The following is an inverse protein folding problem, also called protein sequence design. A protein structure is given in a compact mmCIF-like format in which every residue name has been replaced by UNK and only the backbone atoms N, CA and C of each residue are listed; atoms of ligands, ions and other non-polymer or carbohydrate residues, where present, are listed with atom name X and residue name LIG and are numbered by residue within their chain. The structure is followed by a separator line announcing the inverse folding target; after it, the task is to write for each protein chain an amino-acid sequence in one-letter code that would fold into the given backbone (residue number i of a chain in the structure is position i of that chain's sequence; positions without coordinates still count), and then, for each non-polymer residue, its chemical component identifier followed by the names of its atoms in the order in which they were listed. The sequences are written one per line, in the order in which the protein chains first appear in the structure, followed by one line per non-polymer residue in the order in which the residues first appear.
data_IF_940378838005
#
_entry.id   IF_940378838005
#
_cell.length_a   1.000
_cell.length_b   1.000
_cell.length_c   1.000
_cell.angle_alpha   90.00
_cell.angle_beta   90.00
_cell.angle_gamma   90.00
#
_symmetry.space_group_name_H-M   'P 1'
#
loop_
_entity.id
_entity.type
_entity.pdbx_description
1 polymer ?
#
# COMPACT_ATOMS: atom_id res chain seq x y z
N UNK A 1 -0.27 -30.65 16.75
CA UNK A 1 -1.64 -30.15 16.44
C UNK A 1 -2.13 -28.35 16.77
N UNK A 2 -0.58 -27.97 18.41
CA UNK A 2 -0.63 -26.37 19.05
C UNK A 2 -0.61 -25.79 18.12
N UNK A 3 0.15 -25.92 16.72
CA UNK A 3 1.12 -24.94 15.99
C UNK A 3 -0.21 -24.59 14.97
N UNK A 4 -1.20 -24.83 14.77
CA UNK A 4 -2.41 -24.90 13.63
C UNK A 4 -3.06 -23.74 14.12
N UNK A 5 -3.60 -23.43 15.49
CA UNK A 5 -4.65 -22.94 16.38
C UNK A 5 -3.70 -21.27 16.69
N UNK A 6 -2.72 -21.41 16.41
CA UNK A 6 -1.69 -19.75 16.75
C UNK A 6 -1.73 -18.91 15.35
N UNK A 7 -2.04 -19.71 14.10
CA UNK A 7 -1.68 -18.99 12.73
C UNK A 7 -3.10 -18.71 12.54
N UNK A 8 -4.26 -19.26 12.96
CA UNK A 8 -5.71 -18.71 13.12
C UNK A 8 -5.98 -17.44 13.83
N UNK A 9 -5.51 -17.82 15.13
CA UNK A 9 -5.72 -16.33 16.12
C UNK A 9 -5.23 -15.56 15.51
N UNK A 10 -4.28 -14.92 14.86
CA UNK A 10 -2.99 -14.04 14.15
C UNK A 10 -3.84 -13.55 13.05
N UNK A 11 -5.00 -13.67 12.61
CA UNK A 11 -6.17 -13.10 11.12
C UNK A 11 -7.08 -12.16 11.89
N UNK A 12 -7.59 -12.55 13.44
CA UNK A 12 -8.83 -11.70 13.23
C UNK A 12 -8.37 -10.50 13.97
N UNK A 13 -7.61 -10.59 14.46
CA UNK A 13 -6.98 -9.04 15.24
C UNK A 13 -7.00 -7.40 14.59
N UNK A 14 -7.44 -7.27 12.82
CA UNK A 14 -7.54 -6.38 12.07
C UNK A 14 -8.76 -6.09 12.29
N UNK A 15 -9.81 -5.89 13.18
CA UNK A 15 -10.87 -5.70 12.90
C UNK A 15 -11.46 -4.39 13.20
N UNK A 16 -11.29 -3.93 14.20
CA UNK A 16 -11.63 -2.68 16.02
C UNK A 16 -10.50 -1.74 15.32
N UNK A 17 -10.57 -0.83 14.38
CA UNK A 17 -9.79 0.32 14.00
C UNK A 17 -10.90 0.97 13.39
N UNK A 18 -12.34 1.00 13.07
CA UNK A 18 -13.18 1.82 12.59
C UNK A 18 -14.13 2.55 13.62
N UNK A 19 -13.69 3.43 13.96
CA UNK A 19 -15.01 4.76 14.64
C UNK A 19 -15.30 5.87 13.56
N UNK A 20 -14.31 6.05 12.31
CA UNK A 20 -14.84 7.00 11.35
C UNK A 20 -15.07 6.21 10.11
N UNK A 21 -15.86 6.68 9.33
CA UNK A 21 -16.05 6.13 8.02
C UNK A 21 -15.14 6.33 7.30
N UNK A 22 -14.22 5.15 7.05
CA UNK A 22 -12.93 5.42 6.25
C UNK A 22 -13.32 6.35 4.69
N UNK A 23 -12.84 7.07 4.60
CA UNK A 23 -13.00 8.20 2.86
C UNK A 23 -12.40 6.93 1.92
N UNK A 24 -12.88 7.09 0.81
CA UNK A 24 -12.46 5.78 0.19
C UNK A 24 -10.99 5.45 -0.37
N UNK A 25 -9.88 6.81 -0.34
CA UNK A 25 -8.72 6.34 -0.09
C UNK A 25 -8.28 5.49 1.02
N UNK A 26 -8.57 5.57 2.50
CA UNK A 26 -8.40 4.75 3.21
C UNK A 26 -8.47 3.53 3.32
N UNK A 27 -10.40 3.08 2.96
CA UNK A 27 -10.50 1.80 2.58
C UNK A 27 -9.03 1.21 1.20
N UNK A 28 -9.05 1.68 0.12
CA UNK A 28 -8.33 1.25 -0.67
C UNK A 28 -7.01 1.04 -0.18
N UNK A 29 -6.39 1.97 0.90
CA UNK A 29 -5.08 1.72 1.31
C UNK A 29 -4.98 0.32 2.41
N UNK A 30 -6.05 0.18 3.11
CA UNK A 30 -6.36 -0.65 3.80
C UNK A 30 -6.48 -2.02 2.92
N UNK A 31 -7.08 -2.37 2.24
CA UNK A 31 -7.11 -3.32 1.10
C UNK A 31 -6.06 -3.76 1.03
N UNK A 32 -5.07 -3.29 -0.03
CA UNK A 32 -3.65 -2.73 -0.33
C UNK A 32 -3.04 -4.13 0.81
N UNK A 33 -2.71 -3.44 1.78
CA UNK A 33 -2.04 -3.73 3.21
C UNK A 33 -2.54 -4.78 3.71
N UNK A 34 -3.66 -5.19 3.58
CA UNK A 34 -4.05 -6.69 4.26
C UNK A 34 -4.00 -7.93 3.04
N UNK A 35 -4.18 -7.24 1.17
CA UNK A 35 -3.94 -8.41 0.30
C UNK A 35 -2.39 -8.37 0.55
N UNK A 36 -1.36 -7.54 0.74
CA UNK A 36 0.05 -7.71 1.10
C UNK A 36 0.23 -8.76 2.12
N UNK A 37 -0.06 -8.20 3.46
CA UNK A 37 -0.18 -9.13 4.68
C UNK A 37 -0.51 -10.80 4.76
N UNK A 38 -1.37 -11.02 3.58
CA UNK A 38 -2.07 -12.36 3.21
C UNK A 38 -1.18 -12.91 2.18
N UNK A 39 -0.98 -12.17 1.22
CA UNK A 39 0.02 -12.93 0.29
C UNK A 39 2.10 -12.77 0.72
N UNK A 40 2.30 -12.11 1.92
CA UNK A 40 3.45 -12.10 1.78
C UNK A 40 3.64 -12.48 3.14
N UNK A 41 2.76 -13.01 4.02
CA UNK A 41 2.82 -13.73 5.08
C UNK A 41 3.54 -12.39 6.13
N UNK A 42 2.92 -11.01 6.28
CA UNK A 42 3.84 -10.22 6.48
C UNK A 42 3.56 -9.97 8.20
N UNK A 43 4.32 -9.78 9.37
CA UNK A 43 4.21 -9.77 10.61
C UNK A 43 3.49 -8.51 10.83
N UNK A 44 3.10 -8.06 12.04
CA UNK A 44 2.36 -6.47 12.48
C UNK A 44 3.64 -5.68 11.87
N UNK A 45 4.73 -5.83 13.00
CA UNK A 45 6.10 -4.72 12.20
C UNK A 45 6.00 -4.50 10.83
N UNK A 46 5.63 -5.39 9.85
CA UNK A 46 6.13 -4.93 8.53
C UNK A 46 4.46 -4.88 8.12
N UNK A 47 3.56 -5.19 8.55
CA UNK A 47 2.02 -4.44 8.62
C UNK A 47 1.98 -2.58 8.71
N UNK A 48 2.57 -2.64 9.97
CA UNK A 48 2.78 -1.15 10.45
C UNK A 48 3.31 0.07 10.00
N UNK A 49 4.43 -0.71 9.31
CA UNK A 49 5.18 -0.27 8.07
C UNK A 49 4.83 0.09 6.75
N UNK A 50 4.41 -1.16 6.48
CA UNK A 50 3.53 -0.80 5.03
C UNK A 50 2.16 0.01 5.02
N UNK A 51 2.00 -0.11 6.20
CA UNK A 51 0.52 0.93 6.32
C UNK A 51 1.27 2.37 5.95
N UNK A 52 2.25 2.58 6.98
CA UNK A 52 2.95 4.18 6.73
C UNK A 52 3.14 4.32 5.59
N UNK A 53 3.97 3.45 4.68
CA UNK A 53 4.29 3.63 3.42
C UNK A 53 3.34 3.57 2.39
N UNK A 54 2.51 3.17 2.13
CA UNK A 54 1.51 3.02 1.25
C UNK A 54 0.70 4.40 1.91
N UNK A 55 0.58 5.16 2.81
CA UNK A 55 -0.55 6.47 3.20
C UNK A 55 0.38 7.62 2.74
N UNK A 56 2.05 7.12 2.92
CA UNK A 56 2.72 8.31 2.29
C UNK A 56 2.77 8.22 0.76
N UNK A 57 2.75 7.25 0.18
CA UNK A 57 2.66 7.26 -1.28
C UNK A 57 1.29 7.92 -1.87
N UNK A 58 0.43 7.13 -1.28
CA UNK A 58 -0.93 7.99 -1.80
C UNK A 58 -1.16 9.80 -1.65
N UNK A 59 -0.66 10.10 0.02
CA UNK A 59 -0.21 11.75 -0.07
C UNK A 59 0.39 11.79 -1.22
N UNK A 60 1.35 11.50 -1.43
CA UNK A 60 2.57 12.09 -2.19
C UNK A 60 2.35 12.44 -3.61
N UNK A 61 1.43 11.38 -4.28
CA UNK A 61 1.02 10.74 -5.10
C UNK A 61 -0.12 12.01 -5.79
N UNK A 62 -1.36 12.28 -4.52
CA UNK A 62 -1.80 12.82 -4.38
C UNK A 62 -2.14 14.71 -4.96
N UNK A 63 -0.86 15.01 -4.06
CA UNK A 63 -0.40 16.20 -3.50
C UNK A 63 0.68 16.79 -5.13
N UNK A 64 1.12 15.62 -5.94
CA UNK A 64 2.07 15.33 -6.90
C UNK A 64 0.77 15.95 -8.30
N UNK A 65 -0.43 15.19 -7.93
CA UNK A 65 -1.40 15.68 -9.28
C UNK A 65 -1.82 16.72 -8.96
N UNK A 66 -2.21 16.79 -7.87
CA UNK A 66 -2.79 18.59 -7.49
C UNK A 66 -2.00 19.65 -7.59
N UNK A 67 -1.18 19.72 -7.34
CA UNK A 67 0.47 20.60 -8.18
C UNK A 67 -0.24 20.68 -9.72
N UNK A 68 0.03 20.00 -9.93
CA UNK A 68 0.02 19.63 -11.97
C UNK A 68 -1.35 20.16 -11.87
N UNK A 69 -2.75 20.44 -11.53
CA UNK A 69 -4.07 20.67 -12.04
C UNK A 69 -3.75 22.14 -11.66
N UNK A 70 -3.07 22.23 -10.70
CA UNK A 70 -2.78 23.94 -10.63
C UNK A 70 -2.45 24.54 -11.11
N UNK A 71 -1.47 23.98 -12.01
CA UNK A 71 -0.84 24.43 -13.29
C UNK A 71 0.91 24.66 -12.01
N UNK A 72 1.39 23.99 -11.14
CA UNK A 72 2.38 24.25 -10.34
C UNK A 72 3.29 23.21 -10.85
N UNK A 73 2.54 22.16 -11.88
CA UNK A 73 4.37 21.55 -12.55
C UNK A 73 3.65 21.64 -13.95
N UNK A 74 4.60 21.16 -14.79
CA UNK A 74 4.95 20.75 -16.32
C UNK A 74 4.54 19.37 -16.19
N UNK A 75 3.60 18.74 -17.42
CA UNK A 75 3.49 17.25 -17.26
C UNK A 75 4.75 16.29 -17.43
N UNK A 76 6.16 17.16 -17.40
CA UNK A 76 7.52 16.52 -17.60
C UNK A 76 7.76 16.13 -16.31
N UNK A 77 7.83 17.55 -15.43
CA UNK A 77 7.84 17.40 -14.22
C UNK A 77 6.85 16.67 -12.87
N UNK A 78 5.63 16.38 -13.36
CA UNK A 78 4.68 15.80 -12.85
C UNK A 78 5.38 14.24 -13.35
N UNK A 79 5.30 13.31 -14.63
CA UNK A 79 5.50 12.05 -14.85
C UNK A 79 7.01 12.34 -14.01
N UNK A 80 7.94 12.91 -13.60
CA UNK A 80 9.52 12.54 -12.79
C UNK A 80 8.89 12.33 -11.73
N UNK A 81 8.43 13.34 -10.87
CA UNK A 81 7.72 13.14 -9.09
C UNK A 81 7.06 11.78 -9.35
N UNK A 82 5.84 11.23 -10.12
CA UNK A 82 5.78 10.24 -9.90
C UNK A 82 6.69 9.20 -10.33
N UNK A 83 7.34 8.89 -11.21
CA UNK A 83 7.90 8.10 -10.83
C UNK A 83 9.14 8.05 -9.55
N UNK A 84 9.75 9.22 -9.30
CA UNK A 84 10.35 8.98 -8.17
C UNK A 84 9.49 8.53 -6.75
N UNK A 85 8.54 8.61 -6.60
CA UNK A 85 7.39 8.69 -5.99
C UNK A 85 7.08 7.02 -5.60
N UNK A 86 6.95 6.69 -7.33
CA UNK A 86 6.84 5.10 -7.19
C UNK A 86 7.77 4.28 -6.74
N UNK A 87 9.00 4.94 -7.12
CA UNK A 87 10.30 4.54 -6.85
C UNK A 87 10.46 4.11 -5.59
N UNK A 88 10.37 5.17 -4.44
CA UNK A 88 10.62 5.29 -3.23
C UNK A 88 9.50 4.10 -2.27
N UNK A 89 8.35 4.08 -3.00
CA UNK A 89 7.45 3.03 -2.74
C UNK A 89 8.00 1.32 -2.94
N UNK A 90 8.39 1.43 -3.91
CA UNK A 90 8.48 0.08 -5.00
C UNK A 90 9.64 -0.40 -3.84
N UNK A 91 10.70 0.50 -3.44
CA UNK A 91 12.04 0.76 -2.44
C UNK A 91 11.32 -0.14 -1.19
N UNK A 92 10.74 0.69 -0.61
CA UNK A 92 10.18 0.32 0.87
C UNK A 92 9.54 -0.62 0.98
N UNK A 93 8.40 -1.49 -0.44
CA UNK A 93 7.71 -2.51 -0.28
C UNK A 93 8.53 -3.52 -0.37
N UNK A 94 9.62 -3.62 -1.43
CA UNK A 94 11.02 -4.55 -1.27
C UNK A 94 11.33 -5.12 0.01
N UNK A 95 11.74 -3.65 0.91
CA UNK A 95 12.47 -4.30 2.07
C UNK A 95 11.64 -4.58 2.93
N UNK A 96 10.25 -4.12 2.94
CA UNK A 96 9.30 -4.61 4.24
C UNK A 96 8.75 -6.03 3.88
N UNK A 97 8.81 -6.50 2.71
CA UNK A 97 8.25 -7.90 2.37
C UNK A 97 9.44 -9.13 2.15
N UNK A 98 10.75 -8.64 1.74
CA UNK A 98 11.97 -9.42 1.40
C UNK A 98 12.26 -9.66 0.38
N UNK A 99 10.69 -9.57 -0.67
CA UNK A 99 10.95 -9.82 -1.99
C UNK A 99 11.49 -9.05 -3.14
N UNK A 100 11.65 -9.33 -4.28
CA UNK A 100 12.27 -8.57 -5.40
C UNK A 100 11.47 -7.81 -5.95
N UNK A 101 11.96 -6.75 -6.39
CA UNK A 101 10.79 -5.55 -7.10
C UNK A 101 10.25 -6.69 -8.63
N UNK A 102 10.81 -7.39 -9.26
CA UNK A 102 10.17 -8.32 -10.06
C UNK A 102 9.14 -9.22 -9.77
N UNK A 103 9.11 -9.51 -8.48
CA UNK A 103 8.03 -10.84 -7.47
C UNK A 103 6.90 -9.77 -7.19
N UNK A 104 7.22 -8.38 -6.75
CA UNK A 104 6.06 -7.80 -6.76
C UNK A 104 5.27 -7.22 -7.73
N UNK A 105 5.69 -7.25 -8.96
CA UNK A 105 4.87 -6.71 -10.11
C UNK A 105 3.54 -7.53 -10.41
N UNK A 106 3.47 -8.92 -10.02
CA UNK A 106 2.03 -9.60 -10.41
C UNK A 106 1.25 -9.13 -9.43
N UNK A 107 1.36 -9.29 -8.05
CA UNK A 107 0.65 -8.43 -6.81
C UNK A 107 0.27 -7.02 -7.48
N UNK A 108 1.34 -5.98 -7.57
CA UNK A 108 0.99 -4.88 -7.76
C UNK A 108 0.16 -4.35 -9.18
N UNK A 109 0.06 -5.25 -10.42
CA UNK A 109 -0.97 -5.01 -11.61
C UNK A 109 -1.94 -5.14 -10.99
N UNK A 110 -2.36 -7.00 -10.24
CA UNK A 110 -3.50 -7.20 -9.71
C UNK A 110 -4.12 -6.18 -8.79
N UNK A 111 -3.79 -5.67 -7.95
CA UNK A 111 -4.15 -4.55 -7.02
C UNK A 111 -4.40 -3.77 -7.41
N UNK A 112 -3.51 -3.07 -8.73
CA UNK A 112 -4.49 -1.90 -9.69
C UNK A 112 -5.23 -1.89 -10.33
N UNK A 113 -6.10 -3.49 -10.31
CA UNK A 113 -7.55 -4.16 -11.40
C UNK A 113 -8.88 -4.06 -9.83
N UNK A 114 -7.54 -4.05 -8.38
CA UNK A 114 -8.93 -4.57 -7.53
C UNK A 114 -9.81 -3.24 -7.01
N UNK A 115 -8.37 -2.13 -6.99
CA UNK A 115 -8.69 -1.27 -5.89
C UNK A 115 -9.43 -0.11 -6.63
N UNK A 116 -9.29 -0.75 -8.33
CA UNK A 116 -10.23 0.43 -8.78
C UNK A 116 -11.74 0.30 -9.09
N UNK A 117 -12.04 -1.10 -8.51
CA UNK A 117 -13.32 -1.55 -8.30
C UNK A 117 -14.04 -1.21 -7.11
N UNK A 118 -13.23 -0.24 -6.11
CA UNK A 118 -13.25 -0.22 -4.73
C UNK A 118 -13.97 1.36 -4.98
#
# INVERSE_FOLDING_TARGET
MKKILVLLFLVVSFSNIYGQKPNNSEEKIYYFVKSAVKEYTLNLNQYKKLLRARRKYIKDYMNTTKDFKNGGLSKDQKKAKIQAVNRGFNESFTKITGVLQRELEPFLVRMRKEISKI
#
